data_IF_315570053009
#
_entry.id   IF_315570053009
#
_cell.length_a   1.000
_cell.length_b   1.000
_cell.length_c   1.000
_cell.angle_alpha   90.00
_cell.angle_beta   90.00
_cell.angle_gamma   90.00
#
_symmetry.space_group_name_H-M   'P 1'
#
loop_
_entity.id
_entity.type
_entity.pdbx_description
1 polymer ?
#
# COMPACT_ATOMS: atom_id res chain seq x y z
N UNK A 1 12.92 11.61 -24.26
CA UNK A 1 13.03 10.70 -23.82
C UNK A 1 11.55 10.73 -22.74
N UNK A 2 10.52 9.61 -22.66
CA UNK A 2 9.30 9.64 -22.23
C UNK A 2 10.06 9.06 -20.84
N UNK A 3 10.24 9.82 -19.81
CA UNK A 3 10.38 9.24 -18.13
C UNK A 3 9.26 8.33 -17.57
N UNK A 4 9.67 7.40 -16.46
CA UNK A 4 8.55 6.52 -16.37
C UNK A 4 8.68 7.63 -14.94
N UNK A 5 7.00 7.65 -14.47
CA UNK A 5 6.21 7.84 -13.97
C UNK A 5 6.15 7.05 -12.38
N UNK A 6 6.42 7.42 -11.14
CA UNK A 6 6.37 5.94 -10.11
C UNK A 6 4.54 5.29 -10.20
N UNK A 7 3.64 5.67 -10.54
CA UNK A 7 2.65 5.19 -10.80
C UNK A 7 2.45 4.44 -12.24
N UNK A 8 2.80 4.82 -13.34
CA UNK A 8 2.95 4.00 -14.52
C UNK A 8 4.56 2.97 -14.16
N UNK A 9 4.88 2.71 -13.54
CA UNK A 9 5.96 1.84 -13.27
C UNK A 9 5.36 0.77 -12.26
N UNK A 10 4.55 1.45 -11.23
CA UNK A 10 3.62 0.25 -11.00
C UNK A 10 2.66 -0.70 -11.23
N UNK A 11 2.19 0.31 -12.52
CA UNK A 11 0.69 -0.41 -12.92
C UNK A 11 1.77 -1.56 -14.20
N UNK A 12 2.84 -0.95 -14.47
CA UNK A 12 3.47 -1.61 -15.48
C UNK A 12 3.88 -3.33 -15.05
N UNK A 13 4.33 -3.03 -14.09
CA UNK A 13 4.63 -4.09 -13.21
C UNK A 13 3.49 -5.16 -12.74
N UNK A 14 2.41 -4.78 -12.38
CA UNK A 14 1.37 -5.13 -12.09
C UNK A 14 0.79 -5.70 -13.42
N UNK A 15 0.66 -5.08 -14.38
CA UNK A 15 0.33 -6.10 -15.95
C UNK A 15 1.13 -6.89 -16.10
N UNK A 16 2.31 -6.80 -15.93
CA UNK A 16 3.31 -7.81 -16.19
C UNK A 16 3.08 -9.24 -15.56
N UNK A 17 2.55 -9.34 -14.12
CA UNK A 17 2.12 -10.07 -12.94
C UNK A 17 0.98 -10.94 -13.68
N UNK A 18 -0.11 -10.30 -14.73
CA UNK A 18 -1.32 -10.39 -14.62
C UNK A 18 -1.02 -11.51 -15.99
N UNK A 19 -0.12 -11.12 -16.75
CA UNK A 19 -0.62 -11.42 -17.89
C UNK A 19 1.02 -13.08 -18.09
N UNK A 20 1.48 -13.10 -17.40
CA UNK A 20 2.64 -14.35 -16.74
C UNK A 20 1.50 -15.14 -15.71
N UNK A 21 0.28 -14.23 -15.16
CA UNK A 21 -0.13 -15.49 -14.54
C UNK A 21 0.22 -16.13 -13.14
N UNK A 22 1.24 -14.66 -12.85
CA UNK A 22 1.71 -14.58 -11.55
C UNK A 22 1.26 -13.57 -10.24
N UNK A 23 1.58 -14.17 -9.10
CA UNK A 23 1.26 -13.28 -7.68
C UNK A 23 1.99 -12.63 -6.87
N UNK A 24 1.95 -11.70 -6.62
CA UNK A 24 3.09 -11.21 -5.70
C UNK A 24 3.39 -12.10 -4.32
N UNK A 25 4.95 -12.18 -4.30
CA UNK A 25 5.13 -13.01 -2.98
C UNK A 25 4.47 -12.63 -1.67
N UNK A 26 4.13 -12.66 -0.73
CA UNK A 26 3.96 -12.95 0.73
C UNK A 26 5.34 -12.17 1.35
N UNK A 27 6.47 -12.86 0.85
CA UNK A 27 8.10 -12.52 1.63
C UNK A 27 8.58 -12.52 0.09
N UNK A 28 9.44 -11.41 0.65
CA UNK A 28 10.59 -11.56 -0.83
C UNK A 28 12.22 -11.39 -0.05
N UNK A 29 12.62 -12.10 -0.04
CA UNK A 29 13.98 -12.19 0.81
C UNK A 29 15.15 -11.43 0.35
N UNK A 30 15.06 -10.99 -1.04
CA UNK A 30 16.02 -10.25 -1.51
C UNK A 30 15.34 -9.15 -2.27
N UNK A 31 14.52 -7.82 -1.95
CA UNK A 31 14.02 -7.08 -1.97
C UNK A 31 14.73 -6.46 -3.37
N UNK A 32 15.96 -5.75 -3.28
CA UNK A 32 16.85 -5.35 -4.54
C UNK A 32 16.89 -6.51 -5.66
N UNK A 33 17.48 -7.33 -5.64
CA UNK A 33 17.50 -8.30 -6.42
C UNK A 33 15.77 -9.06 -7.20
N UNK A 34 15.08 -8.58 -6.44
CA UNK A 34 13.89 -8.89 -6.76
C UNK A 34 13.44 -7.52 -7.90
N UNK A 35 13.47 -6.47 -7.38
CA UNK A 35 13.33 -5.02 -7.84
C UNK A 35 13.91 -4.89 -9.49
N UNK A 36 15.21 -5.65 -9.39
CA UNK A 36 15.99 -5.53 -10.62
C UNK A 36 15.73 -6.25 -11.52
N UNK A 37 15.23 -7.89 -11.06
CA UNK A 37 14.98 -8.95 -12.02
C UNK A 37 13.64 -7.95 -12.70
N UNK A 38 12.96 -7.59 -11.72
CA UNK A 38 11.51 -7.10 -12.41
C UNK A 38 11.54 -5.75 -13.45
N UNK A 39 12.20 -4.71 -13.49
CA UNK A 39 12.38 -3.94 -13.96
C UNK A 39 13.07 -4.55 -15.42
N UNK A 40 14.16 -5.20 -15.24
CA UNK A 40 14.55 -6.14 -16.66
C UNK A 40 13.49 -6.55 -17.24
N UNK A 41 12.15 -6.97 -17.20
CA UNK A 41 11.36 -7.01 -17.57
C UNK A 41 9.99 -6.36 -18.39
N UNK A 42 10.27 -4.93 -17.94
CA UNK A 42 9.63 -3.79 -18.37
C UNK A 42 9.63 -3.65 -19.72
N UNK A 43 9.21 -3.17 -20.92
CA UNK A 43 9.55 -2.38 -21.61
C UNK A 43 10.48 -1.51 -21.77
N UNK A 44 11.22 -1.12 -22.91
CA UNK A 44 12.47 -0.27 -22.85
C UNK A 44 11.63 1.50 -22.79
N UNK A 45 10.21 1.41 -22.93
CA UNK A 45 9.61 2.93 -23.25
C UNK A 45 8.49 2.67 -22.30
N UNK A 46 7.93 3.45 -21.27
CA UNK A 46 6.49 3.20 -21.08
C UNK A 46 5.44 3.11 -21.83
N UNK A 47 4.67 2.30 -21.91
CA UNK A 47 3.31 2.12 -22.90
C UNK A 47 2.79 3.54 -22.59
N UNK A 48 2.80 4.50 -23.45
CA UNK A 48 1.73 5.46 -23.30
C UNK A 48 -0.16 5.23 -23.08
N UNK A 49 -0.57 5.04 -21.97
CA UNK A 49 -1.83 4.90 -21.41
C UNK A 49 -1.82 6.31 -22.36
N UNK A 50 -2.76 6.02 -23.13
CA UNK A 50 -3.67 7.32 -23.75
C UNK A 50 -4.53 7.85 -22.49
N UNK A 51 -4.85 8.57 -21.83
CA UNK A 51 -5.32 9.21 -21.12
C UNK A 51 -6.79 8.49 -21.17
N UNK A 52 -6.92 7.64 -20.22
CA UNK A 52 -7.93 6.70 -19.86
C UNK A 52 -8.45 7.02 -18.19
N UNK A 53 -9.39 7.07 -17.79
CA UNK A 53 -9.49 7.04 -16.66
C UNK A 53 -8.98 5.84 -15.93
N UNK A 54 -8.22 5.98 -14.48
CA UNK A 54 -7.51 5.39 -13.87
C UNK A 54 -8.58 4.66 -13.42
N UNK A 55 -8.41 3.17 -13.50
CA UNK A 55 -9.54 2.42 -12.93
C UNK A 55 -8.87 2.51 -11.28
N UNK A 56 -9.69 2.67 -10.54
CA UNK A 56 -9.48 2.88 -9.26
C UNK A 56 -8.63 1.62 -8.57
N UNK A 57 -7.33 1.57 -8.27
CA UNK A 57 -7.47 1.03 -7.16
C UNK A 57 -7.76 -0.31 -6.66
N UNK A 58 -7.71 -1.93 -6.90
CA UNK A 58 -8.54 -3.15 -6.44
C UNK A 58 -8.42 -2.48 -4.84
N UNK A 59 -10.03 -2.93 -4.79
CA UNK A 59 -10.34 -2.45 -3.45
C UNK A 59 -9.74 -3.09 -2.25
N UNK A 60 -8.90 -3.08 -2.14
CA UNK A 60 -8.13 -3.73 -0.77
C UNK A 60 -8.79 -2.72 0.99
N UNK A 61 -9.97 -2.76 0.55
CA UNK A 61 -10.51 -1.86 1.89
C UNK A 61 -10.51 -3.02 3.09
N UNK A 62 -8.96 -2.71 3.41
CA UNK A 62 -9.14 -3.44 5.14
C UNK A 62 -10.77 -3.21 5.88
N UNK A 63 -11.49 -4.47 6.27
CA UNK A 63 -12.50 -3.99 7.06
C UNK A 63 -12.16 -3.51 8.16
N UNK A 64 -12.68 -1.91 8.15
CA UNK A 64 -12.10 -1.36 9.26
C UNK A 64 -13.04 -1.85 10.58
N UNK A 65 -12.66 -2.76 11.57
CA UNK A 65 -13.01 -3.73 12.45
C UNK A 65 -13.14 -2.36 13.47
N UNK A 66 -14.03 -1.63 13.37
CA UNK A 66 -14.40 -0.27 14.44
C UNK A 66 -14.39 -1.20 15.43
N UNK A 67 -14.22 -1.28 16.60
CA UNK A 67 -14.75 -1.57 17.87
C UNK A 67 -16.14 -1.37 18.26
N UNK A 68 -16.62 -1.82 19.30
CA UNK A 68 -17.86 -1.44 19.82
C UNK A 68 -17.46 -0.10 20.08
N UNK A 69 -18.91 0.54 20.45
CA UNK A 69 -19.27 2.03 20.60
C UNK A 69 -18.15 2.15 22.87
N UNK A 70 -18.55 0.80 23.26
CA UNK A 70 -18.44 0.58 24.36
C UNK A 70 -16.80 0.29 25.00
N UNK A 71 -16.03 0.04 24.26
CA UNK A 71 -15.13 -0.68 23.86
C UNK A 71 -14.08 0.99 23.38
N UNK A 72 -14.75 2.24 22.45
CA UNK A 72 -13.62 3.00 22.49
C UNK A 72 -14.02 3.99 24.29
N UNK A 73 -15.27 4.16 24.38
CA UNK A 73 -15.89 4.49 25.59
C UNK A 73 -14.69 4.47 27.13
N UNK A 74 -14.88 3.25 26.56
CA UNK A 74 -14.01 2.62 28.10
C UNK A 74 -12.25 3.02 27.54
N UNK A 75 -11.67 2.75 26.68
CA UNK A 75 -10.47 3.10 26.71
C UNK A 75 -10.66 4.71 26.66
N UNK A 76 -11.17 5.69 26.15
CA UNK A 76 -10.44 6.83 26.27
C UNK A 76 -10.72 7.49 28.03
N UNK A 77 -11.69 6.71 28.42
CA UNK A 77 -11.60 7.09 29.98
C UNK A 77 -10.49 6.96 30.50
N UNK A 78 -9.73 5.61 30.21
CA UNK A 78 -8.36 5.67 30.69
C UNK A 78 -7.40 6.25 30.27
N UNK A 79 -7.45 6.62 29.09
CA UNK A 79 -6.54 7.52 28.58
C UNK A 79 -6.52 8.88 29.32
N UNK A 80 -7.66 9.39 29.90
CA UNK A 80 -7.77 10.38 30.41
C UNK A 80 -7.67 10.42 31.91
N UNK A 81 -7.72 9.53 32.42
CA UNK A 81 -6.84 9.04 34.02
C UNK A 81 -5.79 9.07 33.68
N UNK A 82 -4.88 8.03 32.72
CA UNK A 82 -3.43 8.13 33.18
C UNK A 82 -2.94 9.73 32.80
N UNK A 83 -3.27 10.31 32.06
CA UNK A 83 -3.10 11.67 31.61
C UNK A 83 -3.45 12.88 32.81
N UNK A 84 -4.34 12.45 33.46
CA UNK A 84 -4.83 12.77 34.77
C UNK A 84 -3.96 12.74 35.75
N UNK A 85 -3.62 11.84 36.27
CA UNK A 85 -2.54 11.28 37.05
C UNK A 85 -1.28 11.31 36.59
N UNK A 86 -0.90 11.90 35.55
CA UNK A 86 0.36 12.09 34.72
C UNK A 86 0.56 14.12 35.29
N UNK A 87 -0.36 14.49 35.19
CA UNK A 87 -0.18 16.19 35.56
C UNK A 87 -0.87 15.96 36.78
N UNK A 88 -1.04 15.41 37.87
CA UNK A 88 -0.93 15.67 39.23
C UNK A 88 0.53 15.62 39.65
N UNK A 89 1.02 14.82 39.46
CA UNK A 89 2.50 13.97 39.21
C UNK A 89 3.95 15.21 39.01
N UNK A 90 3.28 16.33 38.60
CA UNK A 90 4.10 17.35 37.83
C UNK A 90 3.99 18.51 38.31
#
# INVERSE_FOLDING_TARGET
MADWTGNQLVSAMNATMRERGWHWPDRIANPAGFLAFRLAQLPATPAVEACGPIAPPDDFKPAVVCASAEVRAAALAEIREILSRRKCAA
#
